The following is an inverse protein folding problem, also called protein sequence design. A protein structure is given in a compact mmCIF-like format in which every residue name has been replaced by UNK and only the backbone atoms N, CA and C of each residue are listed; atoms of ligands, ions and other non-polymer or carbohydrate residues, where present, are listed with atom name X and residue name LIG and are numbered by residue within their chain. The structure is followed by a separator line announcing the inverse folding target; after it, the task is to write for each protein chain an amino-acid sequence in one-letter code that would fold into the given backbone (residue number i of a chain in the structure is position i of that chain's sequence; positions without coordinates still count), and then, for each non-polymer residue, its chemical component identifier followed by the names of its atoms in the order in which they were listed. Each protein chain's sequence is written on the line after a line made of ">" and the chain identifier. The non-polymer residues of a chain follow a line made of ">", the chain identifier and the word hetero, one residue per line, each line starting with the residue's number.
data_IF_914158690531
#
_entry.id   IF_914158690531
#
_cell.length_a   1.000
_cell.length_b   1.000
_cell.length_c   1.000
_cell.angle_alpha   90.00
_cell.angle_beta   90.00
_cell.angle_gamma   90.00
#
_symmetry.space_group_name_H-M   'P 1'
#
loop_
_entity.id
_entity.type
_entity.pdbx_description
1 polymer ?
#
# COMPACT_ATOMS: atom_id res chain seq x y z
N UNK A 1 -11.89 -13.28 -3.74
CA UNK A 1 -12.29 -13.49 -4.92
C UNK A 1 -11.55 -13.03 -5.78
N UNK A 2 -11.10 -13.83 -6.91
CA UNK A 2 -10.51 -13.31 -7.70
C UNK A 2 -11.58 -12.85 -9.09
N UNK A 3 -11.71 -11.80 -9.86
CA UNK A 3 -12.65 -11.46 -10.29
C UNK A 3 -12.60 -11.02 -12.19
N UNK A 4 -13.22 -11.40 -12.61
CA UNK A 4 -13.02 -11.32 -14.59
C UNK A 4 -14.10 -10.93 -14.70
N UNK A 5 -14.25 -11.10 -15.76
CA UNK A 5 -15.89 -10.46 -16.79
C UNK A 5 -16.81 -11.53 -17.03
N UNK A 6 -16.69 -12.87 -16.09
CA UNK A 6 -17.46 -13.55 -15.90
C UNK A 6 -18.63 -13.73 -14.26
N UNK A 7 -17.17 -12.95 -13.85
CA UNK A 7 -17.47 -13.37 -11.83
C UNK A 7 -17.93 -11.78 -11.54
N UNK A 8 -17.73 -10.73 -12.54
CA UNK A 8 -18.16 -9.34 -12.16
C UNK A 8 -18.96 -9.13 -11.42
N UNK A 9 -20.12 -9.66 -11.92
CA UNK A 9 -21.75 -9.04 -11.12
C UNK A 9 -21.94 -10.12 -10.50
N UNK A 10 -21.14 -11.14 -9.35
CA UNK A 10 -21.16 -11.97 -8.40
C UNK A 10 -20.54 -11.97 -7.33
N UNK A 11 -20.08 -10.42 -7.36
CA UNK A 11 -18.24 -9.90 -6.12
C UNK A 11 -19.29 -9.80 -4.63
N UNK A 12 -21.10 -8.72 -4.83
CA UNK A 12 -21.39 -8.71 -3.99
C UNK A 12 -21.87 -9.63 -3.11
N UNK A 13 -22.54 -10.83 -3.87
CA UNK A 13 -23.29 -11.87 -3.24
C UNK A 13 -22.56 -12.61 -2.82
N UNK A 14 -21.17 -12.77 -3.27
CA UNK A 14 -20.14 -13.76 -2.84
C UNK A 14 -19.41 -13.19 -1.48
N UNK A 15 -19.75 -12.04 -1.39
CA UNK A 15 -19.04 -10.68 0.37
C UNK A 15 -20.26 -11.12 0.43
N UNK A 16 -21.71 -11.34 0.41
CA UNK A 16 -22.60 -11.51 1.50
C UNK A 16 -22.17 -13.11 1.77
N UNK A 17 -22.38 -13.83 1.04
CA UNK A 17 -22.04 -15.54 1.72
C UNK A 17 -20.96 -15.52 2.55
N UNK A 18 -19.60 -14.80 2.07
CA UNK A 18 -18.50 -15.05 3.12
C UNK A 18 -18.78 -14.54 4.25
N UNK A 19 -19.75 -13.31 4.88
CA UNK A 19 -20.57 -12.74 5.89
C UNK A 19 -21.31 -13.46 6.62
N UNK A 20 -22.04 -14.45 5.99
CA UNK A 20 -22.76 -15.19 6.55
C UNK A 20 -22.41 -16.70 7.11
N UNK A 21 -21.12 -16.62 6.50
CA UNK A 21 -20.67 -17.49 7.13
C UNK A 21 -19.49 -16.99 8.25
N UNK A 22 -19.43 -15.63 8.72
CA UNK A 22 -18.98 -15.41 9.87
C UNK A 22 -17.89 -14.54 9.66
N UNK A 23 -17.45 -14.66 8.46
CA UNK A 23 -16.07 -13.67 7.83
C UNK A 23 -16.46 -12.55 8.12
N UNK A 24 -15.41 -11.45 8.85
CA UNK A 24 -14.95 -9.85 8.83
C UNK A 24 -14.65 -9.49 7.63
N UNK A 25 -14.19 -9.81 6.80
CA UNK A 25 -13.35 -9.02 5.90
C UNK A 25 -13.75 -10.13 4.18
N UNK A 26 -13.62 -9.29 3.25
CA UNK A 26 -13.96 -9.74 2.00
C UNK A 26 -12.70 -9.03 0.78
N UNK A 27 -11.81 -9.67 0.05
CA UNK A 27 -10.76 -8.66 -0.79
C UNK A 27 -11.48 -9.54 -2.21
N UNK A 28 -12.24 -9.18 -3.01
CA UNK A 28 -12.20 -9.33 -4.52
C UNK A 28 -11.33 -8.07 -5.44
N UNK A 29 -10.34 -9.20 -6.05
CA UNK A 29 -9.22 -8.65 -6.75
C UNK A 29 -9.38 -8.91 -8.17
N UNK A 30 -8.70 -8.11 -9.42
CA UNK A 30 -9.21 -8.07 -10.67
C UNK A 30 -7.94 -9.33 -10.81
N UNK A 31 -8.57 -10.36 -11.95
CA UNK A 31 -7.62 -11.38 -12.63
C UNK A 31 -6.48 -10.86 -12.93
N UNK A 32 -5.33 -11.36 -12.43
CA UNK A 32 -3.84 -11.08 -13.40
C UNK A 32 -3.36 -11.67 -14.00
N UNK A 33 -2.56 -11.91 -15.16
CA UNK A 33 -2.08 -13.10 -16.00
C UNK A 33 -0.77 -13.66 -14.95
N UNK A 34 -0.88 -15.37 -15.26
CA UNK A 34 0.23 -15.71 -14.88
C UNK A 34 1.50 -15.63 -16.12
N UNK A 35 2.05 -15.62 -15.40
CA UNK A 35 3.85 -15.19 -16.63
C UNK A 35 3.68 -16.73 -16.94
N UNK A 36 3.56 -17.99 -16.69
CA UNK A 36 3.38 -19.32 -17.46
C UNK A 36 2.55 -19.28 -18.22
N UNK A 37 1.93 -18.28 -18.74
CA UNK A 37 1.23 -18.34 -20.00
C UNK A 37 0.08 -19.85 -20.17
N UNK A 38 -0.39 -20.00 -18.66
CA UNK A 38 -1.51 -21.23 -18.06
C UNK A 38 -2.74 -20.81 -18.53
N UNK A 39 -3.41 -19.37 -19.18
CA UNK A 39 -4.21 -18.77 -19.27
C UNK A 39 -4.66 -18.07 -20.62
N UNK A 40 -5.48 -19.37 -21.38
CA UNK A 40 -5.70 -19.25 -22.69
C UNK A 40 -6.49 -18.12 -22.74
N UNK A 41 -6.60 -17.70 -23.90
CA UNK A 41 -7.77 -16.17 -23.94
C UNK A 41 -8.20 -15.20 -23.31
N UNK A 42 -6.86 -14.92 -22.11
CA UNK A 42 -7.03 -13.61 -21.83
C UNK A 42 -7.35 -12.73 -21.56
N UNK A 43 -7.36 -12.30 -22.42
CA UNK A 43 -8.09 -10.57 -23.08
C UNK A 43 -9.46 -10.84 -22.54
N UNK A 44 -10.24 -11.96 -22.38
CA UNK A 44 -11.71 -12.22 -22.73
C UNK A 44 -12.11 -12.30 -21.53
N UNK A 45 -10.91 -12.63 -20.28
CA UNK A 45 -11.22 -12.23 -18.80
C UNK A 45 -11.14 -10.85 -18.22
N UNK A 46 -10.23 -9.92 -19.04
CA UNK A 46 -9.40 -9.10 -18.24
C UNK A 46 -10.24 -7.61 -18.03
N UNK A 47 -10.36 -6.97 -16.98
CA UNK A 47 -11.40 -6.16 -16.77
C UNK A 47 -11.16 -4.84 -16.96
N UNK A 48 -11.67 -3.61 -17.55
CA UNK A 48 -11.70 -2.25 -17.75
C UNK A 48 -11.92 -1.68 -16.76
N UNK A 49 -11.75 -0.05 -17.30
CA UNK A 49 -11.93 0.72 -16.13
C UNK A 49 -13.79 0.82 -15.42
N UNK A 50 -14.37 0.84 -16.27
CA UNK A 50 -15.82 0.43 -16.07
C UNK A 50 -16.06 -0.95 -15.28
N UNK A 51 -15.55 -1.96 -15.93
CA UNK A 51 -15.59 -2.99 -14.54
C UNK A 51 -14.90 -3.04 -13.22
N UNK A 52 -13.90 -2.21 -13.31
CA UNK A 52 -13.41 -2.11 -11.76
C UNK A 52 -14.06 -1.11 -11.34
N UNK A 53 -14.64 -0.23 -12.29
CA UNK A 53 -15.85 0.88 -10.61
C UNK A 53 -16.94 0.00 -10.48
N UNK A 54 -17.56 -1.07 -11.46
CA UNK A 54 -18.73 -1.74 -10.90
C UNK A 54 -18.02 -2.94 -9.86
N UNK A 55 -16.88 -3.20 -9.98
CA UNK A 55 -15.95 -4.10 -8.66
C UNK A 55 -15.91 -3.56 -7.13
N UNK A 56 -15.97 -2.03 -7.21
CA UNK A 56 -15.07 -1.30 -6.54
C UNK A 56 -16.68 -1.04 -5.64
N UNK A 57 -17.66 -0.47 -6.82
CA UNK A 57 -18.58 -0.41 -6.02
C UNK A 57 -19.53 -1.80 -5.21
N UNK A 58 -19.75 -2.48 -5.81
CA UNK A 58 -19.66 -3.92 -4.94
C UNK A 58 -19.16 -3.78 -3.69
N UNK A 59 -18.15 -4.26 -3.58
CA UNK A 59 -16.98 -3.59 -2.19
C UNK A 59 -17.51 -2.96 -1.38
N UNK A 60 -18.05 -1.37 -1.82
CA UNK A 60 -18.25 -0.38 -1.15
C UNK A 60 -19.55 -0.67 -0.20
N UNK A 61 -20.55 -1.38 -1.09
CA UNK A 61 -21.60 -1.53 -0.92
C UNK A 61 -21.81 -2.59 0.38
N UNK A 62 -21.14 -3.53 0.19
CA UNK A 62 -20.69 -4.74 1.14
C UNK A 62 -20.13 -4.36 2.58
N UNK A 63 -19.02 -3.16 2.44
CA UNK A 63 -18.72 -2.61 3.53
C UNK A 63 -19.62 -1.47 4.34
N UNK A 64 -20.49 -1.18 3.13
CA UNK A 64 -22.03 -0.24 3.70
C UNK A 64 -22.98 -1.47 4.60
N UNK A 65 -23.39 -2.26 4.29
CA UNK A 65 -24.82 -3.20 4.62
C UNK A 65 -24.15 -3.87 5.61
N UNK A 66 -22.88 -4.46 5.71
CA UNK A 66 -21.99 -5.61 6.77
C UNK A 66 -21.10 -5.12 7.40
N UNK A 67 -20.46 -3.78 7.45
CA UNK A 67 -19.31 -3.47 7.95
C UNK A 67 -18.41 -4.03 7.75
N UNK A 68 -18.15 -4.72 6.81
CA UNK A 68 -16.93 -5.68 6.18
C UNK A 68 -15.55 -4.81 6.17
N UNK A 69 -14.44 -5.32 6.18
CA UNK A 69 -13.24 -5.30 5.88
C UNK A 69 -13.07 -5.27 4.12
N UNK A 70 -13.57 -4.51 3.20
CA UNK A 70 -12.82 -4.83 1.97
C UNK A 70 -11.63 -4.37 1.39
N UNK A 71 -11.30 -4.68 0.72
CA UNK A 71 -9.99 -4.57 -0.44
C UNK A 71 -10.24 -5.17 -1.55
N UNK A 72 -8.58 -5.22 -2.45
CA UNK A 72 -8.06 -5.68 -3.76
C UNK A 72 -6.66 -5.59 -3.09
N UNK A 73 -6.16 -6.84 -3.40
CA UNK A 73 -4.87 -7.62 -3.64
C UNK A 73 -3.94 -6.88 -4.44
N UNK A 74 -4.62 -6.54 -5.52
CA UNK A 74 -3.51 -6.64 -6.90
C UNK A 74 -3.63 -4.72 -6.73
N UNK A 75 -1.77 -4.08 -7.23
CA UNK A 75 -1.93 -2.73 -7.08
C UNK A 75 -2.84 -2.46 -8.07
N UNK A 76 -3.57 -1.33 -7.92
CA UNK A 76 -4.69 -0.72 -8.95
C UNK A 76 -4.12 1.18 -9.17
N UNK A 77 -3.79 1.00 -10.61
CA UNK A 77 -3.27 2.73 -10.71
C UNK A 77 -4.82 3.60 -10.15
N UNK A 78 -4.40 4.49 -9.70
CA UNK A 78 -4.95 5.56 -9.01
C UNK A 78 -6.04 5.86 -9.61
N UNK A 79 -5.58 6.26 -11.22
CA UNK A 79 -6.77 7.23 -12.11
C UNK A 79 -7.33 5.95 -12.95
N UNK A 80 -7.42 4.65 -12.29
CA UNK A 80 -8.26 3.69 -13.15
C UNK A 80 -9.89 4.20 -12.64
N UNK A 81 -10.24 5.00 -11.65
CA UNK A 81 -11.45 5.46 -11.32
C UNK A 81 -11.43 7.33 -11.65
N UNK A 82 -12.60 7.57 -11.47
CA UNK A 82 -12.09 9.32 -11.35
C UNK A 82 -12.90 9.72 -10.01
N UNK A 83 -12.89 8.94 -9.00
CA UNK A 83 -13.56 9.69 -8.05
C UNK A 83 -12.38 8.73 -6.87
N UNK A 84 -11.18 8.49 -6.88
CA UNK A 84 -10.30 8.11 -5.85
C UNK A 84 -11.10 8.23 -4.07
N UNK A 85 -11.69 9.24 -3.61
CA UNK A 85 -12.05 9.61 -2.36
C UNK A 85 -13.21 9.13 -2.03
N UNK A 86 -14.07 8.12 -2.85
CA UNK A 86 -15.19 7.43 -2.83
C UNK A 86 -14.61 5.97 -2.45
N UNK A 87 -13.41 5.34 -2.97
CA UNK A 87 -12.67 4.53 -2.63
C UNK A 87 -11.86 4.39 -1.77
N UNK A 88 -11.37 5.16 -0.82
CA UNK A 88 -10.76 5.73 -0.02
C UNK A 88 -9.89 4.38 0.72
N UNK A 89 -11.09 3.52 0.94
CA UNK A 89 -10.22 2.59 2.08
C UNK A 89 -10.00 1.51 1.11
N UNK A 90 -9.77 1.44 -0.22
CA UNK A 90 -9.34 0.45 -1.14
C UNK A 90 -8.02 1.17 -1.49
N UNK A 91 -8.16 2.63 -2.17
CA UNK A 91 -6.72 3.30 -2.64
C UNK A 91 -5.97 3.33 -1.69
N UNK A 92 -5.18 2.25 -0.38
CA UNK A 92 -4.49 2.30 0.49
C UNK A 92 -2.91 1.39 0.14
N UNK A 93 -3.10 0.74 -0.89
CA UNK A 93 -2.39 0.02 -1.30
C UNK A 93 -1.78 0.07 -2.60
N UNK A 94 -0.20 -0.32 -2.59
CA UNK A 94 0.67 -0.09 -3.75
C UNK A 94 1.74 -1.37 -4.36
N UNK A 95 2.20 -1.14 -5.19
CA UNK A 95 3.25 -2.80 -5.26
C UNK A 95 4.28 -2.67 -4.10
N UNK A 96 4.44 -4.32 -3.78
CA UNK A 96 5.63 -4.41 -2.27
C UNK A 96 6.07 -5.66 -2.95
N UNK A 97 6.24 -5.59 -4.37
CA UNK A 97 7.39 -6.44 -4.68
C UNK A 97 8.83 -5.91 -4.65
N UNK A 98 9.48 -6.73 -3.59
CA UNK A 98 10.75 -6.20 -3.87
C UNK A 98 11.07 -5.33 -2.74
N UNK A 99 9.68 -4.87 -1.47
CA UNK A 99 10.29 -3.78 -0.89
C UNK A 99 9.92 -4.64 0.56
N UNK A 100 8.44 -4.96 0.89
CA UNK A 100 8.20 -6.02 2.30
C UNK A 100 7.85 -7.07 2.03
N UNK A 101 7.43 -7.87 1.08
CA UNK A 101 7.16 -8.94 0.36
C UNK A 101 8.23 -9.90 -0.47
N UNK A 102 8.02 -10.87 -0.46
CA UNK A 102 8.53 -11.84 -1.85
C UNK A 102 8.09 -13.09 -1.00
N UNK A 103 7.94 -13.74 -2.85
CA UNK A 103 7.52 -14.83 -2.88
C UNK A 103 8.84 -16.27 -2.53
N UNK A 104 8.51 -17.23 -2.20
CA UNK A 104 9.52 -18.38 -1.96
C UNK A 104 8.78 -19.29 -3.12
N UNK A 105 9.22 -19.90 -4.24
CA UNK A 105 8.80 -21.26 -4.69
C UNK A 105 9.15 -22.26 -4.18
N UNK A 106 8.58 -23.72 -4.72
CA UNK A 106 8.26 -24.94 -3.55
C UNK A 106 10.21 -25.76 -4.18
N UNK A 107 11.00 -25.45 -5.11
CA UNK A 107 11.88 -25.05 -5.04
C UNK A 107 13.08 -24.15 -4.92
N UNK A 108 12.58 -23.64 -3.93
CA UNK A 108 13.33 -22.45 -2.91
C UNK A 108 13.71 -21.41 -4.00
N UNK A 109 12.77 -21.02 -4.92
CA UNK A 109 13.31 -20.27 -5.60
C UNK A 109 12.60 -18.35 -4.91
N UNK A 110 13.47 -17.41 -5.01
CA UNK A 110 13.30 -16.51 -4.06
C UNK A 110 12.45 -15.45 -5.24
N UNK A 111 11.67 -14.68 -5.15
CA UNK A 111 10.99 -14.15 -6.24
C UNK A 111 10.49 -12.42 -5.35
N UNK A 112 10.55 -11.74 -6.43
CA UNK A 112 9.89 -10.48 -5.62
C UNK A 112 8.79 -9.91 -5.38
N UNK A 113 8.61 -10.54 -6.37
CA UNK A 113 6.64 -10.84 -6.95
C UNK A 113 6.07 -12.41 -7.11
N UNK A 114 5.27 -13.29 -6.03
CA UNK A 114 4.82 -13.91 -6.41
C UNK A 114 3.94 -14.45 -7.57
N UNK A 115 3.75 -13.55 -8.49
CA UNK A 115 2.87 -13.71 -10.14
C UNK A 115 4.15 -13.38 -10.71
N UNK A 116 5.19 -13.27 -10.80
CA UNK A 116 6.30 -13.48 -11.46
C UNK A 116 7.25 -15.27 -11.47
N UNK A 117 7.50 -15.17 -12.84
CA UNK A 117 8.90 -16.31 -12.44
C UNK A 117 9.87 -15.48 -13.06
N UNK A 118 10.58 -14.54 -12.01
CA UNK A 118 11.95 -14.04 -12.41
C UNK A 118 12.60 -14.57 -10.72
N UNK A 119 13.52 -15.08 -10.63
CA UNK A 119 14.23 -15.49 -9.72
C UNK A 119 15.35 -15.09 -9.23
N UNK A 120 15.64 -14.38 -8.12
CA UNK A 120 17.03 -13.58 -7.97
C UNK A 120 17.59 -14.28 -6.73
N UNK A 121 17.35 -15.65 -6.75
CA UNK A 121 18.51 -16.76 -6.20
C UNK A 121 17.55 -18.03 -5.30
N UNK A 122 18.37 -18.85 -4.96
CA UNK A 122 17.64 -19.48 -4.09
C UNK A 122 17.99 -20.06 -2.70
N UNK A 123 16.98 -20.29 -2.08
CA UNK A 123 16.98 -19.93 -0.27
C UNK A 123 18.05 -21.66 -0.04
N UNK A 124 18.28 -22.47 -0.86
CA UNK A 124 18.56 -23.81 -0.80
C UNK A 124 19.90 -23.58 -0.64
N UNK A 125 20.83 -22.10 -1.46
CA UNK A 125 22.37 -22.28 -1.98
C UNK A 125 22.61 -20.91 -1.22
N UNK A 126 22.10 -19.88 -0.97
CA UNK A 126 22.42 -18.76 -0.22
C UNK A 126 21.44 -18.38 0.67
N UNK A 127 21.77 -17.77 2.04
CA UNK A 127 20.35 -17.39 2.80
C UNK A 127 19.83 -16.35 2.38
N UNK A 128 18.64 -16.15 2.47
CA UNK A 128 17.52 -15.26 2.32
C UNK A 128 17.83 -13.96 2.32
N UNK A 129 18.53 -13.05 3.04
CA UNK A 129 19.03 -11.55 3.60
C UNK A 129 19.94 -11.16 2.75
N UNK A 130 20.76 -12.23 2.00
CA UNK A 130 22.05 -12.04 0.95
C UNK A 130 21.05 -11.90 -0.26
N UNK A 131 19.78 -12.31 -0.33
CA UNK A 131 19.36 -12.71 -1.90
C UNK A 131 18.57 -11.47 -1.72
N UNK A 132 17.74 -11.05 -0.52
CA UNK A 132 16.68 -10.46 -0.22
C UNK A 132 17.27 -8.73 -0.93
N UNK A 133 18.74 -8.95 -0.16
CA UNK A 133 19.33 -7.00 -0.08
C UNK A 133 19.44 -7.20 -2.23
N UNK A 134 19.47 -8.30 -3.27
CA UNK A 134 19.41 -8.00 -4.18
C UNK A 134 18.38 -7.85 -5.21
N UNK A 135 17.08 -8.25 -4.29
CA UNK A 135 16.20 -7.75 -5.06
C UNK A 135 15.40 -6.50 -5.61
N UNK A 136 15.65 -5.53 -6.53
CA UNK A 136 15.01 -4.44 -6.57
C UNK A 136 13.90 -4.23 -5.96
N UNK A 137 13.65 -2.82 -5.86
CA UNK A 137 12.23 -2.32 -5.20
C UNK A 137 11.74 -2.53 -6.57
N UNK A 138 10.63 -2.78 -6.94
CA UNK A 138 9.98 -3.10 -8.68
C UNK A 138 9.63 -1.21 -8.46
N UNK A 139 8.89 -0.93 -7.57
CA UNK A 139 7.77 0.20 -7.86
C UNK A 139 8.98 1.25 -8.46
N UNK A 140 10.48 1.35 -8.00
CA UNK A 140 11.17 2.44 -8.25
C UNK A 140 12.19 1.87 -9.22
N UNK A 141 12.71 0.47 -9.44
CA UNK A 141 13.74 0.16 -10.77
C UNK A 141 12.51 0.19 -11.97
N UNK A 142 11.35 -0.04 -11.92
CA UNK A 142 10.59 -0.17 -13.42
C UNK A 142 9.46 1.12 -13.31
N UNK A 143 9.68 1.98 -13.14
CA UNK A 143 8.96 3.45 -12.56
C UNK A 143 8.54 3.09 -13.89
N UNK A 144 6.97 4.10 -14.19
CA UNK A 144 6.80 4.08 -15.60
C UNK A 144 6.98 5.52 -15.91
N UNK A 145 8.01 6.29 -16.82
CA UNK A 145 7.83 8.12 -17.28
C UNK A 145 6.75 8.21 -17.44
N UNK A 146 5.58 7.88 -17.92
CA UNK A 146 3.87 8.60 -18.13
C UNK A 146 3.81 8.84 -16.87
N UNK A 147 4.29 8.50 -15.83
CA UNK A 147 3.67 8.65 -14.09
C UNK A 147 4.53 9.84 -13.42
N UNK A 148 5.51 10.11 -13.97
CA UNK A 148 6.46 11.37 -13.21
C UNK A 148 5.21 12.50 -13.98
N UNK A 149 5.55 13.27 -12.51
CA UNK A 149 4.77 14.30 -11.94
C UNK A 149 3.47 14.11 -11.49
N UNK A 150 3.03 13.27 -11.52
CA UNK A 150 1.47 12.65 -11.37
C UNK A 150 2.13 12.64 -10.03
N UNK A 151 0.39 13.25 -8.75
CA UNK A 151 0.23 13.57 -7.52
C UNK A 151 0.20 12.40 -6.86
N UNK A 152 0.37 10.92 -7.58
CA UNK A 152 0.31 9.77 -6.97
C UNK A 152 1.02 8.33 -7.55
N UNK A 153 2.07 9.31 -8.16
CA UNK A 153 3.35 8.74 -9.06
C UNK A 153 3.84 7.42 -7.85
N UNK A 154 4.77 7.78 -6.46
CA UNK A 154 5.40 6.69 -5.67
C UNK A 154 4.07 6.15 -4.76
N UNK A 155 2.68 6.74 -5.13
CA UNK A 155 1.67 6.35 -4.00
C UNK A 155 1.20 5.00 -4.84
N UNK A 156 0.83 4.86 -5.73
CA UNK A 156 0.33 3.93 -6.94
C UNK A 156 0.96 2.69 -7.66
N UNK A 157 2.70 3.34 -8.23
CA UNK A 157 3.62 3.19 -8.75
C UNK A 157 3.07 3.20 -10.55
N UNK A 158 2.68 3.52 -10.66
CA UNK A 158 1.66 3.10 -12.31
C UNK A 158 0.17 1.89 -12.17
N UNK A 159 0.87 1.17 -11.04
CA UNK A 159 -0.51 0.34 -10.89
C UNK A 159 0.02 -1.56 -11.10
N UNK A 160 0.19 -2.52 -11.23
CA UNK A 160 0.99 -3.73 -11.37
C UNK A 160 1.64 -4.13 -12.72
N UNK A 161 2.73 -4.29 -12.09
CA UNK A 161 3.72 -4.58 -12.75
C UNK A 161 3.54 -5.98 -13.66
N UNK A 162 2.65 -6.86 -13.62
CA UNK A 162 2.58 -8.09 -13.81
C UNK A 162 1.76 -7.77 -15.19
N UNK A 163 0.27 -6.70 -14.90
CA UNK A 163 -0.09 -6.44 -16.03
C UNK A 163 0.27 -5.85 -16.95
N UNK A 164 1.32 -4.79 -16.52
CA UNK A 164 2.44 -4.37 -17.89
C UNK A 164 3.45 -4.87 -18.41
N UNK A 165 4.26 -5.87 -17.91
CA UNK A 165 4.63 -6.55 -18.49
C UNK A 165 3.52 -7.68 -19.49
N UNK A 166 2.70 -7.95 -18.94
CA UNK A 166 1.97 -8.99 -19.80
C UNK A 166 1.35 -8.51 -20.88
N UNK A 167 0.83 -7.51 -20.91
CA UNK A 167 -0.01 -6.49 -22.27
C UNK A 167 1.55 -5.63 -23.06
N UNK A 168 2.60 -5.34 -22.10
CA UNK A 168 3.33 -4.55 -23.46
C UNK A 168 4.88 -5.32 -23.42
N UNK A 169 5.03 -6.41 -22.96
CA UNK A 169 6.28 -6.82 -22.54
C UNK A 169 7.46 -6.02 -22.11
N UNK A 170 7.00 -4.94 -20.77
CA UNK A 170 8.25 -4.64 -20.20
C UNK A 170 7.43 -4.35 -18.85
N UNK A 171 8.44 -4.33 -17.81
CA UNK A 171 7.40 -3.87 -16.90
C UNK A 171 7.40 -2.71 -16.15
N UNK A 172 7.82 -1.87 -17.06
CA UNK A 172 8.03 -0.56 -17.18
C UNK A 172 6.73 0.15 -17.75
N UNK A 173 6.39 -0.90 -18.51
CA UNK A 173 5.00 -0.48 -19.34
C UNK A 173 3.84 0.16 -18.06
N UNK A 174 2.60 0.49 -19.16
CA UNK A 174 1.17 0.63 -18.86
C UNK A 174 0.69 -0.64 -17.86
N UNK A 175 -0.03 -0.76 -16.84
CA UNK A 175 -1.27 -0.95 -16.90
C UNK A 175 -1.97 -0.78 -17.57
N UNK A 176 -3.22 -2.08 -17.50
CA UNK A 176 -4.50 -2.01 -18.73
C UNK A 176 -5.44 -0.96 -17.96
N UNK A 177 -5.46 -0.73 -16.80
CA UNK A 177 -6.38 0.45 -16.32
C UNK A 177 -6.03 1.91 -15.91
N UNK A 178 -4.33 2.16 -16.28
CA UNK A 178 -4.07 3.75 -16.44
C UNK A 178 -4.65 4.02 -17.55
N UNK A 179 -4.82 5.40 -16.90
CA UNK A 179 -5.56 6.73 -17.58
C UNK A 179 -4.51 7.51 -17.64
N UNK A 180 -5.04 8.36 -17.24
CA UNK A 180 -3.98 9.74 -17.48
C UNK A 180 -3.30 10.23 -16.10
N UNK A 181 -2.23 11.35 -16.25
CA UNK A 181 -2.22 11.13 -15.05
C UNK A 181 -2.82 12.57 -14.37
N UNK A 182 -2.70 12.23 -12.56
CA UNK A 182 -3.92 13.37 -12.05
C UNK A 182 -2.86 14.07 -11.45
N UNK A 183 -2.66 15.84 -12.08
CA UNK A 183 -2.33 16.88 -11.70
C UNK A 183 -2.79 16.98 -10.42
N UNK A 184 -2.17 17.70 -9.33
CA UNK A 184 -2.58 18.08 -8.05
C UNK A 184 -3.31 19.34 -8.22
N UNK A 185 -5.00 19.25 -8.98
CA UNK A 185 -5.47 20.49 -8.84
C UNK A 185 -6.07 21.35 -7.39
N UNK A 186 -5.68 20.36 -6.66
CA UNK A 186 -5.64 21.02 -5.18
C UNK A 186 -3.69 21.35 -5.61
N UNK A 187 -3.69 22.61 -5.61
CA UNK A 187 -2.87 23.21 -4.39
C UNK A 187 -2.75 22.36 -3.19
N UNK A 188 -1.61 21.63 -3.20
CA UNK A 188 -1.85 21.93 -1.28
C UNK A 188 -1.63 23.23 -1.08
N UNK A 189 -2.90 23.78 -0.92
CA UNK A 189 -3.14 23.58 0.37
C UNK A 189 -2.66 22.34 1.11
N UNK A 190 -1.13 22.91 1.39
CA UNK A 190 -0.64 22.99 3.08
C UNK A 190 -1.85 24.03 3.27
N UNK A 191 -3.24 23.67 3.67
CA UNK A 191 -3.53 24.13 4.77
C UNK A 191 -2.38 24.75 5.66
N UNK A 192 -2.55 25.90 6.00
CA UNK A 192 -1.80 26.54 7.41
C UNK A 192 -2.84 25.41 8.47
N UNK A 193 -2.06 24.22 8.15
CA UNK A 193 -1.59 23.54 9.07
C UNK A 193 -1.53 24.01 10.50
N UNK A 194 -1.79 24.84 10.99
CA UNK A 194 -1.49 25.04 11.99
C UNK A 194 -0.14 24.40 12.69
N UNK A 195 0.81 24.68 12.95
CA UNK A 195 1.64 23.67 12.96
C UNK A 195 1.37 22.56 13.90
N UNK A 196 1.10 21.22 13.93
CA UNK A 196 0.18 20.24 14.82
C UNK A 196 1.61 20.24 16.26
N UNK A 197 0.94 20.82 17.41
CA UNK A 197 2.05 21.22 18.50
C UNK A 197 1.85 19.85 19.10
N UNK A 198 1.02 18.88 19.14
CA UNK A 198 1.07 17.51 19.55
C UNK A 198 0.09 17.03 19.15
N UNK A 199 1.11 15.72 19.29
CA UNK A 199 0.06 14.09 18.63
C UNK A 199 0.06 13.03 20.13
N UNK A 200 -1.42 12.83 19.79
CA UNK A 200 -1.99 12.06 21.07
C UNK A 200 -1.94 10.62 20.68
N UNK A 201 -0.91 9.51 20.88
CA UNK A 201 -1.06 8.18 20.13
C UNK A 201 -1.97 7.36 20.89
N UNK A 202 -2.35 6.40 19.54
CA UNK A 202 -3.27 5.33 20.64
C UNK A 202 -3.19 4.24 21.30
N UNK A 203 -4.03 4.22 22.24
CA UNK A 203 -3.28 3.25 23.32
C UNK A 203 -3.10 1.77 23.38
N UNK A 204 -3.84 1.16 21.88
CA UNK A 204 -3.35 -0.44 21.39
C UNK A 204 -2.16 -0.60 20.64
N UNK A 205 -1.06 0.57 20.34
CA UNK A 205 -0.01 0.72 19.58
C UNK A 205 0.73 -0.19 20.06
N UNK A 206 2.10 -1.28 19.17
CA UNK A 206 2.83 -2.16 19.44
C UNK A 206 3.93 -1.88 18.99
N UNK A 207 5.08 -1.86 19.19
CA UNK A 207 5.94 -1.55 19.07
C UNK A 207 7.31 -2.85 19.00
N UNK A 208 7.55 -2.96 17.60
CA UNK A 208 8.52 -3.65 17.42
C UNK A 208 10.19 -3.61 17.21
N UNK A 209 11.29 -3.69 17.77
CA UNK A 209 12.18 -2.89 17.68
C UNK A 209 12.95 -3.61 16.30
N UNK A 210 13.84 -2.75 15.71
CA UNK A 210 14.69 -2.93 14.64
C UNK A 210 15.87 -2.19 14.67
N UNK A 211 16.68 -2.66 13.59
CA UNK A 211 18.35 -1.86 13.65
C UNK A 211 18.38 -0.39 13.26
N UNK A 212 16.98 -0.34 12.56
CA UNK A 212 16.94 1.31 11.92
C UNK A 212 16.31 1.76 12.63
N UNK A 213 15.29 1.72 14.19
CA UNK A 213 14.73 1.77 15.42
C UNK A 213 13.73 1.02 15.61
N UNK A 214 12.45 1.67 14.80
CA UNK A 214 11.26 0.01 15.21
C UNK A 214 10.28 0.57 14.02
N UNK A 215 9.23 -0.39 14.12
CA UNK A 215 8.08 -0.82 13.58
C UNK A 215 6.79 -0.25 14.81
N UNK A 216 6.12 0.84 14.36
CA UNK A 216 4.92 1.30 15.44
C UNK A 216 3.82 0.75 14.89
N UNK A 217 3.01 -0.22 15.13
CA UNK A 217 1.98 -0.49 14.57
C UNK A 217 0.90 -0.78 15.30
N UNK A 218 -0.35 -0.65 14.95
CA UNK A 218 -1.63 -1.25 15.60
C UNK A 218 -2.61 -2.35 15.16
N UNK A 219 -2.66 -2.53 13.34
CA UNK A 219 -3.20 -3.46 12.65
C UNK A 219 -2.32 -3.53 10.95
N UNK A 220 -3.02 -4.25 10.21
CA UNK A 220 -2.47 -4.14 9.39
C UNK A 220 -2.16 -3.24 8.15
N UNK A 221 -3.28 -2.18 8.94
CA UNK A 221 -3.31 -0.80 8.00
C UNK A 221 -3.18 0.09 8.45
N UNK A 222 -2.76 0.10 9.59
CA UNK A 222 -2.35 0.84 10.69
C UNK A 222 -0.58 0.51 10.98
N UNK A 223 0.30 1.15 10.70
CA UNK A 223 1.61 1.13 11.15
C UNK A 223 2.65 2.42 10.40
N UNK A 224 3.62 2.03 10.80
CA UNK A 224 4.75 3.53 10.47
C UNK A 224 6.35 2.92 10.97
N UNK A 225 7.15 3.11 10.38
CA UNK A 225 8.69 3.15 10.18
C UNK A 225 9.16 4.07 11.25
N UNK A 226 10.08 3.95 12.43
CA UNK A 226 10.58 4.79 13.38
C UNK A 226 11.79 4.70 13.42
N UNK A 227 12.41 6.13 13.27
CA UNK A 227 13.90 6.07 13.22
C UNK A 227 14.59 5.48 14.94
N UNK A 228 15.83 5.84 14.91
CA UNK A 228 16.18 5.45 16.25
C UNK A 228 15.76 6.67 17.43
N UNK A 229 15.75 8.04 17.31
CA UNK A 229 15.34 9.28 17.66
C UNK A 229 14.27 8.78 17.99
N UNK A 230 13.00 8.82 17.20
CA UNK A 230 11.61 8.75 17.46
C UNK A 230 11.18 7.60 18.14
N UNK A 231 11.86 6.56 18.11
CA UNK A 231 11.75 5.19 18.93
C UNK A 231 11.82 5.47 20.15
N UNK A 232 13.13 5.97 20.62
CA UNK A 232 13.74 6.32 21.89
C UNK A 232 11.99 7.46 22.71
N UNK A 233 12.28 8.27 21.92
CA UNK A 233 11.06 9.41 22.30
C UNK A 233 10.31 9.02 22.55
N UNK A 234 9.04 8.07 21.60
CA UNK A 234 8.14 7.64 22.23
C UNK A 234 8.33 6.45 22.99
N UNK A 235 9.30 5.58 23.01
CA UNK A 235 9.37 4.71 23.96
C UNK A 235 9.18 5.22 25.76
N UNK A 236 10.09 6.43 25.90
CA UNK A 236 9.81 7.53 26.58
C UNK A 236 9.15 8.10 27.40
N UNK A 237 8.21 8.43 26.56
CA UNK A 237 6.51 9.35 26.85
C UNK A 237 6.09 8.25 26.53
N UNK A 238 6.00 7.02 26.20
CA UNK A 238 4.78 5.97 26.23
C UNK A 238 3.89 5.91 26.93
N UNK A 239 3.85 6.45 28.40
CA UNK A 239 3.29 6.53 29.52
C UNK A 239 2.36 7.51 29.29
N UNK A 240 2.76 8.29 28.99
CA UNK A 240 1.84 9.92 28.53
C UNK A 240 1.10 9.93 27.50
N UNK A 241 2.09 9.37 26.58
CA UNK A 241 1.37 9.07 25.16
C UNK A 241 0.83 10.88 24.12
N UNK A 242 1.78 11.41 24.84
CA UNK A 242 1.29 12.60 23.93
C UNK A 242 3.16 13.27 23.72
N UNK A 243 3.06 13.38 22.47
CA UNK A 243 4.23 14.18 21.50
C UNK A 243 4.32 15.29 21.65
N UNK A 244 4.98 16.34 22.06
CA UNK A 244 5.07 17.75 21.48
C UNK A 244 5.89 18.12 20.85
N UNK A 245 5.93 18.96 19.91
CA UNK A 245 6.37 19.77 19.07
C UNK A 245 7.98 20.30 19.09
N UNK A 246 8.14 21.22 20.59
CA UNK A 246 9.30 21.56 21.22
C UNK A 246 9.92 20.75 21.73
N UNK A 247 9.49 19.81 22.75
CA UNK A 247 10.25 18.75 22.96
C UNK A 247 11.14 17.97 21.85
N UNK A 248 10.29 17.24 21.24
CA UNK A 248 10.96 16.91 20.11
C UNK A 248 12.43 17.63 19.37
N UNK A 249 11.60 18.93 18.72
CA UNK A 249 13.12 19.65 18.19
C UNK A 249 14.41 19.92 19.31
N UNK A 250 13.50 20.11 20.25
CA UNK A 250 14.76 20.48 22.02
C UNK A 250 15.90 19.38 21.80
N UNK A 251 15.09 18.10 21.86
CA UNK A 251 16.11 17.03 22.51
C UNK A 251 16.63 16.19 20.81
N UNK A 252 16.61 16.90 19.80
CA UNK A 252 17.02 16.32 19.11
C UNK A 252 17.69 17.15 18.33
N UNK A 253 17.97 18.44 18.24
CA UNK A 253 18.50 19.56 17.98
C UNK A 253 19.79 19.30 17.79
N UNK A 254 20.93 18.44 18.18
CA UNK A 254 21.96 17.98 17.72
C UNK A 254 22.26 16.94 17.30
N UNK A 255 21.00 16.57 16.87
CA UNK A 255 20.62 15.58 15.69
C UNK A 255 20.50 15.66 14.34
N UNK A 256 19.96 17.44 14.26
CA UNK A 256 19.68 17.37 13.30
C UNK A 256 17.95 17.59 12.97
N UNK A 257 17.22 17.20 13.78
CA UNK A 257 15.73 17.26 14.18
C UNK A 257 15.35 17.97 14.38
N UNK A 258 14.66 18.96 13.02
CA UNK A 258 13.95 20.17 13.14
C UNK A 258 12.65 20.15 13.14
N UNK A 259 11.75 21.61 12.87
CA UNK A 259 10.27 21.53 12.67
C UNK A 259 9.76 21.20 11.42
N UNK A 260 10.46 20.62 10.08
CA UNK A 260 10.33 19.80 9.09
C UNK A 260 10.62 18.11 9.49
N UNK A 261 11.12 17.73 9.89
CA UNK A 261 11.39 16.57 10.76
C UNK A 261 9.69 16.05 11.24
N UNK A 262 9.65 17.00 12.63
CA UNK A 262 8.78 17.28 13.38
C UNK A 262 7.44 16.62 12.72
N UNK A 263 7.07 17.95 11.58
CA UNK A 263 6.06 17.56 10.79
C UNK A 263 5.68 16.44 10.03
N UNK A 264 6.92 16.23 9.61
CA UNK A 264 6.92 14.92 8.77
C UNK A 264 6.17 13.25 9.44
N UNK A 265 7.13 13.35 10.75
CA UNK A 265 6.69 12.78 11.91
C UNK A 265 5.28 12.61 12.14
N UNK A 266 4.45 13.47 12.50
CA UNK A 266 3.08 14.04 12.78
C UNK A 266 2.33 13.58 11.64
N UNK A 267 2.62 14.24 10.65
CA UNK A 267 1.63 13.65 9.68
C UNK A 267 1.89 12.24 9.05
N UNK A 268 2.72 11.42 9.15
CA UNK A 268 3.09 9.92 8.83
C UNK A 268 2.11 9.48 10.50
N UNK A 269 1.78 9.52 11.90
CA UNK A 269 1.44 9.47 12.55
C UNK A 269 -0.26 9.73 12.52
N UNK A 270 -0.70 10.73 11.97
CA UNK A 270 -1.88 10.61 11.96
C UNK A 270 -2.35 10.15 10.75
N UNK A 271 -2.07 10.51 9.35
CA UNK A 271 -2.26 10.11 8.10
C UNK A 271 -2.09 7.98 8.24
N UNK A 272 -1.16 7.75 8.89
CA UNK A 272 -0.97 5.98 9.15
C UNK A 272 -2.29 5.46 10.55
N UNK A 273 -3.12 6.66 11.27
CA UNK A 273 -4.05 6.23 11.88
C UNK A 273 -3.49 5.62 13.03
N UNK A 274 -2.35 6.07 13.91
CA UNK A 274 -1.33 5.90 15.07
C UNK A 274 -1.86 6.78 15.90
N UNK A 275 -2.25 8.13 15.53
CA UNK A 275 -2.29 8.77 16.48
C UNK A 275 -3.38 10.45 15.88
N UNK A 276 -3.91 11.17 16.59
CA UNK A 276 -4.31 12.10 16.63
C UNK A 276 -3.88 13.50 16.58
N UNK A 277 -4.40 14.47 15.93
CA UNK A 277 -4.07 15.61 16.51
C UNK A 277 -4.18 16.31 17.91
N UNK A 278 -3.52 16.79 18.98
CA UNK A 278 -3.61 16.92 20.11
C UNK A 278 -4.06 18.19 20.42
N UNK A 279 -3.84 18.97 19.74
CA UNK A 279 -4.56 20.27 20.14
C UNK A 279 -6.02 20.25 20.74
#
# INVERSE_FOLDING_TARGET
>A
MVVNKSTLDSVYDTGKFAYELGFKGFNATRISPSNNGMIQNYDSLILNNKDIVILLDQLMELKSDFGMQVGTLNALPYCAVDDINKYGSIFNRSCVAGLTSAGVASNGDLRACQHFDITYGNIFERPLLEIWAEIPIWKKQYHNDTCTGCAYDFKCGGGCKENAYKINKDMAGEDNLKKDTIKNNKKTKISSFDPVNSVQLKRDLKIRDESFGSTLFKDPSAYAYLDNFTTFYIKEKYPIRVLNRNDLVFIGSDIGVDNQYVSALFATLINNNLGRDGG
#
